data_IF_092720458667
#
_entry.id   IF_092720458667
#
_cell.length_a   1.000
_cell.length_b   1.000
_cell.length_c   1.000
_cell.angle_alpha   90.00
_cell.angle_beta   90.00
_cell.angle_gamma   90.00
#
_symmetry.space_group_name_H-M   'P 1'
#
loop_
_entity.id
_entity.type
_entity.pdbx_description
1 polymer ?
#
# COMPACT_ATOMS: atom_id res chain seq x y z
N UNK A 1 7.31 37.04 -13.27
CA UNK A 1 8.27 35.55 -13.54
C UNK A 1 8.47 35.07 -11.76
N UNK A 2 7.43 34.27 -11.44
CA UNK A 2 7.72 33.53 -10.32
C UNK A 2 9.07 31.95 -10.63
N UNK A 3 9.99 31.95 -10.22
CA UNK A 3 10.52 31.00 -10.57
C UNK A 3 10.17 29.99 -10.13
N UNK A 4 9.80 28.41 -10.60
CA UNK A 4 9.36 27.51 -10.62
C UNK A 4 10.36 26.65 -10.14
N UNK A 5 11.27 26.42 -8.84
CA UNK A 5 12.52 25.97 -8.64
C UNK A 5 11.69 24.77 -8.19
N UNK A 6 11.25 23.80 -9.06
CA UNK A 6 10.91 22.35 -8.22
C UNK A 6 11.56 21.60 -7.80
N UNK A 7 10.80 21.35 -6.10
CA UNK A 7 11.83 20.42 -5.59
C UNK A 7 12.24 19.32 -6.15
N UNK A 8 12.77 18.99 -7.04
CA UNK A 8 13.63 17.81 -7.82
C UNK A 8 13.88 16.60 -7.20
N UNK A 9 14.37 15.10 -7.33
CA UNK A 9 15.03 14.43 -6.33
C UNK A 9 16.17 14.44 -7.93
N UNK A 10 17.72 14.83 -7.66
CA UNK A 10 18.56 15.01 -9.18
C UNK A 10 18.66 13.41 -9.15
N UNK A 11 18.96 12.38 -7.84
CA UNK A 11 19.36 10.89 -8.35
C UNK A 11 18.70 10.42 -9.63
N UNK A 12 16.99 10.90 -9.47
CA UNK A 12 16.02 10.21 -9.74
C UNK A 12 16.15 9.64 -11.12
N UNK A 13 16.60 10.60 -12.00
CA UNK A 13 16.72 10.36 -13.58
C UNK A 13 18.27 9.28 -13.65
N UNK A 14 19.45 9.52 -12.71
CA UNK A 14 19.94 8.37 -13.11
C UNK A 14 19.80 7.19 -12.59
N UNK A 15 18.78 6.71 -11.62
CA UNK A 15 18.80 5.70 -10.71
C UNK A 15 18.96 4.28 -11.79
N UNK A 16 17.99 5.05 -12.57
CA UNK A 16 17.97 3.26 -13.65
C UNK A 16 19.48 3.27 -14.54
N UNK A 17 20.59 3.96 -14.64
CA UNK A 17 21.54 3.78 -15.54
C UNK A 17 22.40 2.83 -14.28
N UNK A 18 22.43 3.60 -12.71
CA UNK A 18 23.07 2.79 -11.23
C UNK A 18 22.50 1.67 -11.49
N UNK A 19 21.48 1.03 -11.40
CA UNK A 19 21.01 -0.51 -11.36
C UNK A 19 21.20 -1.08 -12.18
N UNK A 20 21.63 -0.70 -13.57
CA UNK A 20 22.07 -1.18 -14.75
C UNK A 20 23.43 -2.06 -15.07
N UNK A 21 24.23 -0.67 -14.18
CA UNK A 21 25.95 -0.83 -14.02
C UNK A 21 26.27 -1.76 -13.43
N UNK A 22 25.89 -1.52 -12.30
CA UNK A 22 25.90 -2.17 -10.67
C UNK A 22 25.45 -4.14 -11.03
N UNK A 23 24.50 -4.28 -11.50
CA UNK A 23 24.30 -5.54 -12.51
C UNK A 23 25.18 -5.89 -12.91
N UNK A 24 24.96 -5.32 -14.32
CA UNK A 24 26.22 -5.99 -15.18
C UNK A 24 27.57 -6.38 -14.40
N UNK A 25 28.16 -5.31 -14.04
CA UNK A 25 29.36 -4.99 -12.98
C UNK A 25 29.43 -6.15 -12.42
N UNK A 26 28.01 -7.10 -11.15
CA UNK A 26 27.70 -8.23 -10.75
C UNK A 26 28.05 -9.09 -11.22
N UNK A 27 27.55 -9.33 -12.80
CA UNK A 27 27.02 -10.68 -13.48
C UNK A 27 28.77 -10.68 -13.89
N UNK A 28 29.50 -10.07 -14.77
CA UNK A 28 30.86 -10.15 -14.86
C UNK A 28 32.23 -10.43 -13.53
N UNK A 29 31.90 -10.40 -12.32
CA UNK A 29 32.82 -10.39 -11.33
C UNK A 29 32.04 -11.82 -10.93
N UNK A 30 31.09 -11.70 -10.39
CA UNK A 30 30.15 -12.62 -9.56
C UNK A 30 29.78 -14.38 -10.22
N UNK A 31 29.91 -14.64 -10.99
CA UNK A 31 29.77 -15.99 -12.12
C UNK A 31 31.30 -16.25 -12.31
N UNK A 32 31.95 -17.00 -12.14
CA UNK A 32 33.16 -17.37 -12.49
C UNK A 32 33.13 -18.66 -13.37
N UNK A 33 34.06 -17.99 -14.43
CA UNK A 33 34.18 -18.84 -16.03
C UNK A 33 33.34 -17.98 -17.03
N UNK A 34 32.69 -16.78 -16.99
CA UNK A 34 32.24 -16.13 -18.25
C UNK A 34 33.77 -16.34 -19.25
N UNK A 35 33.18 -16.93 -20.54
CA UNK A 35 33.83 -17.21 -21.64
C UNK A 35 34.12 -15.33 -21.91
N UNK A 36 35.13 -15.10 -23.03
CA UNK A 36 35.16 -13.78 -23.49
C UNK A 36 33.93 -13.31 -24.01
N UNK A 37 33.51 -14.17 -24.71
CA UNK A 37 32.35 -14.20 -25.49
C UNK A 37 31.20 -13.95 -25.20
N UNK A 38 30.64 -14.28 -23.57
CA UNK A 38 29.63 -13.98 -22.95
C UNK A 38 30.18 -12.49 -22.60
N UNK A 39 31.46 -12.26 -21.60
CA UNK A 39 31.84 -10.96 -21.23
C UNK A 39 31.52 -9.85 -22.78
N UNK A 40 32.07 -10.01 -24.04
CA UNK A 40 31.91 -9.10 -24.75
C UNK A 40 30.34 -9.13 -25.17
N UNK A 41 29.51 -10.19 -25.01
CA UNK A 41 27.74 -10.41 -25.21
C UNK A 41 27.09 -9.23 -24.00
N UNK A 42 27.53 -9.38 -22.95
CA UNK A 42 27.25 -8.50 -21.97
C UNK A 42 27.39 -6.88 -22.03
N UNK A 43 28.61 -6.71 -22.65
CA UNK A 43 29.09 -5.08 -23.14
C UNK A 43 28.08 -4.43 -24.05
N UNK A 44 27.87 -5.95 -24.74
CA UNK A 44 26.74 -4.87 -26.50
C UNK A 44 25.39 -4.75 -25.42
N UNK A 45 25.25 -5.92 -24.51
CA UNK A 45 23.81 -5.87 -23.84
C UNK A 45 23.11 -4.10 -22.62
N UNK A 46 24.75 -3.92 -22.34
CA UNK A 46 24.78 -2.52 -21.85
C UNK A 46 24.33 -1.52 -22.66
N UNK A 47 25.42 -1.86 -23.66
CA UNK A 47 25.59 -0.68 -24.81
C UNK A 47 23.19 -0.45 -25.45
N UNK A 48 23.13 -1.44 -25.37
CA UNK A 48 21.66 -1.94 -26.52
C UNK A 48 20.54 -1.17 -25.35
N UNK A 49 21.04 -1.60 -24.07
CA UNK A 49 20.46 -1.32 -22.84
C UNK A 49 19.97 0.11 -22.68
N UNK A 50 21.26 0.91 -22.75
CA UNK A 50 21.61 2.60 -22.03
C UNK A 50 20.88 3.43 -23.72
N UNK A 51 21.49 2.78 -24.46
CA UNK A 51 20.21 3.71 -26.28
C UNK A 51 18.75 3.87 -25.43
N UNK A 52 18.43 2.31 -25.13
CA UNK A 52 16.46 2.26 -24.98
C UNK A 52 16.55 3.16 -23.88
N UNK A 53 17.23 3.24 -22.97
CA UNK A 53 16.84 3.91 -21.52
C UNK A 53 17.04 5.41 -21.70
N UNK A 54 17.58 6.01 -22.82
CA UNK A 54 17.74 7.61 -23.00
C UNK A 54 15.99 7.60 -23.73
N UNK A 55 15.79 6.79 -24.26
CA UNK A 55 14.29 7.53 -24.72
C UNK A 55 13.29 7.11 -24.22
N UNK A 56 13.49 6.72 -22.74
CA UNK A 56 12.36 6.26 -21.91
C UNK A 56 12.50 6.82 -20.64
N UNK A 57 14.06 7.55 -20.55
CA UNK A 57 13.95 8.85 -19.40
C UNK A 57 12.89 9.71 -19.76
N UNK A 58 11.94 10.03 -18.53
CA UNK A 58 11.23 11.15 -18.23
C UNK A 58 12.36 12.64 -18.66
N UNK A 59 12.00 13.32 -19.07
CA UNK A 59 12.95 14.69 -18.86
C UNK A 59 13.02 15.35 -17.84
N UNK A 60 11.82 14.69 -16.60
CA UNK A 60 11.95 14.99 -15.42
C UNK A 60 10.82 14.90 -14.67
N UNK A 61 11.12 13.46 -13.38
CA UNK A 61 10.68 13.34 -12.73
C UNK A 61 9.87 14.10 -11.97
N UNK A 62 8.69 14.58 -12.01
CA UNK A 62 8.06 15.80 -11.07
C UNK A 62 7.33 15.17 -9.32
N UNK A 63 8.23 15.88 -8.77
CA UNK A 63 7.34 15.32 -7.48
C UNK A 63 6.14 15.62 -7.63
N UNK A 64 4.83 14.56 -7.07
CA UNK A 64 3.42 14.84 -7.00
C UNK A 64 3.36 16.50 -6.51
N UNK A 65 2.25 17.34 -6.91
CA UNK A 65 2.56 18.35 -6.01
C UNK A 65 2.22 18.46 -4.54
N UNK A 66 2.30 19.30 -3.76
CA UNK A 66 2.71 19.18 -2.60
C UNK A 66 1.25 19.08 -1.75
N UNK A 67 0.14 18.59 -1.27
CA UNK A 67 -1.21 18.56 -0.84
C UNK A 67 -1.71 19.90 -0.61
N UNK A 68 -2.58 20.20 -1.62
CA UNK A 68 -3.25 22.09 -1.18
C UNK A 68 -3.12 21.75 0.36
N UNK A 69 -3.07 23.03 0.86
CA UNK A 69 -3.52 23.52 2.13
C UNK A 69 -5.13 23.32 2.12
N UNK A 70 -5.48 22.97 3.27
CA UNK A 70 -6.96 23.06 3.13
C UNK A 70 -7.33 24.69 2.88
N UNK A 71 -8.27 24.37 1.71
CA UNK A 71 -8.95 26.03 2.03
C UNK A 71 -9.71 26.18 3.02
N UNK A 72 -9.33 26.82 3.88
CA UNK A 72 -10.55 27.38 4.74
C UNK A 72 -12.14 27.73 3.91
N UNK A 73 -12.46 26.97 3.69
CA UNK A 73 -14.08 27.07 3.16
C UNK A 73 -15.01 27.93 4.36
N UNK A 74 -14.27 29.41 4.04
CA UNK A 74 -15.52 30.34 4.80
C UNK A 74 -17.14 29.68 4.52
N UNK A 75 -17.76 28.92 5.88
CA UNK A 75 -19.03 28.68 6.37
C UNK A 75 -20.01 29.38 5.84
N UNK A 76 -20.58 29.31 4.58
CA UNK A 76 -21.63 29.82 4.10
C UNK A 76 -22.45 28.65 4.50
N UNK A 77 -23.28 28.71 6.19
CA UNK A 77 -23.92 27.93 6.66
C UNK A 77 -25.25 27.66 5.69
N UNK A 78 -25.64 26.99 4.60
CA UNK A 78 -26.77 26.50 4.13
C UNK A 78 -27.04 25.44 5.34
N UNK A 79 -28.43 25.82 5.57
CA UNK A 79 -28.90 24.33 6.72
C UNK A 79 -28.74 22.99 5.71
N UNK A 80 -28.12 22.60 5.67
CA UNK A 80 -27.36 20.99 5.31
C UNK A 80 -28.45 20.11 6.39
N UNK A 81 -29.32 19.59 5.51
CA UNK A 81 -30.20 18.01 6.37
C UNK A 81 -28.96 17.39 7.04
N UNK A 82 -28.81 16.82 8.11
CA UNK A 82 -28.11 16.00 8.70
C UNK A 82 -28.36 14.82 8.03
N UNK A 83 -27.27 14.57 7.14
CA UNK A 83 -26.72 13.55 6.97
C UNK A 83 -26.23 12.45 8.43
N UNK A 84 -26.97 11.70 8.92
CA UNK A 84 -26.78 10.95 9.97
C UNK A 84 -25.62 9.67 9.58
N UNK A 85 -24.73 10.32 9.27
CA UNK A 85 -23.08 9.53 9.79
C UNK A 85 -22.70 9.87 10.60
N UNK A 86 -22.51 9.69 11.72
CA UNK A 86 -22.07 10.47 13.61
C UNK A 86 -20.48 9.62 12.42
N UNK A 87 -20.07 10.81 12.25
CA UNK A 87 -18.50 11.23 13.05
C UNK A 87 -18.00 10.89 14.15
N UNK A 88 -18.35 9.63 14.77
CA UNK A 88 -17.52 9.45 16.13
C UNK A 88 -16.54 10.05 16.17
N UNK A 89 -16.04 11.17 16.85
CA UNK A 89 -14.39 11.10 17.48
C UNK A 89 -13.91 10.16 17.68
N UNK A 90 -13.12 9.39 16.91
CA UNK A 90 -12.75 8.26 17.47
C UNK A 90 -11.27 8.40 17.04
N UNK A 91 -10.90 8.35 18.72
CA UNK A 91 -9.05 8.48 18.92
C UNK A 91 -8.53 7.39 18.17
N UNK A 92 -7.63 7.82 17.25
CA UNK A 92 -6.46 7.02 16.54
C UNK A 92 -5.77 6.90 17.44
N UNK A 93 -5.85 5.88 17.70
CA UNK A 93 -4.26 4.89 18.64
C UNK A 93 -3.04 4.46 17.81
N UNK A 94 -1.82 4.91 17.95
CA UNK A 94 -0.89 3.93 17.19
C UNK A 94 -0.90 2.69 17.66
N UNK A 95 -1.08 1.72 17.16
CA UNK A 95 -0.94 0.34 16.80
C UNK A 95 0.58 -0.10 17.55
N UNK A 96 1.71 0.17 16.95
CA UNK A 96 2.80 -0.06 17.54
C UNK A 96 3.00 0.48 18.96
N UNK A 97 2.93 1.12 19.66
CA UNK A 97 2.21 1.81 21.35
C UNK A 97 1.46 0.82 21.56
N UNK A 98 0.95 0.04 21.56
CA UNK A 98 -0.46 -0.87 21.96
C UNK A 98 0.30 -2.32 22.31
N UNK A 99 0.46 -2.64 23.56
CA UNK A 99 0.16 -4.30 23.91
C UNK A 99 -0.03 -5.31 22.79
N UNK A 100 0.73 -6.21 23.07
CA UNK A 100 0.34 -6.94 22.02
C UNK A 100 -0.71 -7.66 22.16
N UNK A 101 -1.24 -7.59 23.38
CA UNK A 101 -2.52 -8.75 23.81
C UNK A 101 -3.74 -7.43 24.04
N UNK A 102 -3.27 -6.35 23.81
CA UNK A 102 -4.35 -5.02 24.20
C UNK A 102 -5.62 -5.65 23.02
N UNK A 103 -6.67 -5.52 23.29
CA UNK A 103 -7.85 -5.61 22.54
C UNK A 103 -7.90 -4.26 21.57
N UNK A 104 -7.61 -3.98 20.39
CA UNK A 104 -7.88 -2.96 20.03
C UNK A 104 -9.35 -2.42 18.65
N UNK A 105 -10.12 -1.68 18.33
CA UNK A 105 -10.82 -1.58 17.15
C UNK A 105 -10.39 -1.41 16.21
N UNK A 106 -10.22 -2.26 15.30
CA UNK A 106 -9.69 -2.03 14.33
C UNK A 106 -10.58 -2.09 12.87
N UNK A 107 -10.59 -0.71 12.02
CA UNK A 107 -11.27 -0.33 10.61
C UNK A 107 -10.68 -1.46 9.62
N UNK A 108 -11.44 -2.33 8.90
CA UNK A 108 -11.16 -2.97 7.69
C UNK A 108 -12.29 -2.38 6.83
N UNK A 109 -11.65 -1.52 5.77
CA UNK A 109 -12.00 -0.99 4.59
C UNK A 109 -12.35 -1.98 3.54
N UNK A 110 -13.21 -2.73 3.21
CA UNK A 110 -13.51 -3.44 1.38
C UNK A 110 -13.80 -2.23 0.59
N UNK A 111 -12.77 -1.64 -0.26
CA UNK A 111 -13.04 -1.39 -1.74
C UNK A 111 -14.24 -2.17 -2.44
N UNK A 112 -14.96 -1.46 -3.49
CA UNK A 112 -15.59 -2.26 -4.15
C UNK A 112 -14.89 -3.04 -5.53
N UNK A 113 -14.62 -4.53 -5.04
CA UNK A 113 -13.47 -5.26 -6.02
C UNK A 113 -14.70 -6.03 -7.08
N UNK A 114 -15.84 -5.92 -6.91
CA UNK A 114 -17.06 -6.31 -7.98
C UNK A 114 -17.97 -5.56 -7.72
N UNK A 115 -18.83 -5.67 -9.31
CA UNK A 115 -19.73 -4.56 -9.73
C UNK A 115 -21.18 -5.07 -8.79
N UNK A 116 -21.67 -6.04 -8.36
CA UNK A 116 -22.61 -6.34 -7.29
C UNK A 116 -22.27 -5.59 -5.73
N UNK A 117 -20.96 -5.22 -5.64
CA UNK A 117 -20.62 -5.19 -4.06
C UNK A 117 -20.67 -3.65 -4.01
N UNK A 118 -21.14 -3.08 -2.92
CA UNK A 118 -21.35 -2.16 -2.10
C UNK A 118 -19.77 -1.61 -1.52
N UNK A 119 -19.45 -0.44 -1.67
CA UNK A 119 -18.07 -0.16 -0.77
C UNK A 119 -18.82 -0.22 0.72
N UNK A 120 -17.73 -0.72 1.70
CA UNK A 120 -18.15 -0.82 3.40
C UNK A 120 -16.99 -1.32 3.96
N UNK A 121 -17.21 -0.70 5.28
CA UNK A 121 -16.36 -0.77 6.65
C UNK A 121 -16.52 -1.72 7.68
N UNK A 122 -15.61 -2.82 8.55
CA UNK A 122 -15.65 -3.55 9.72
C UNK A 122 -15.60 -2.84 10.70
N UNK A 123 -16.12 -2.89 11.63
CA UNK A 123 -15.28 -2.30 13.05
C UNK A 123 -14.99 -3.51 13.76
N UNK A 124 -13.90 -4.38 13.97
CA UNK A 124 -13.77 -5.49 14.36
C UNK A 124 -12.64 -5.13 15.81
N UNK A 125 -12.93 -5.67 16.78
CA UNK A 125 -12.27 -6.13 18.39
C UNK A 125 -11.47 -7.17 17.39
N UNK A 126 -9.98 -6.60 17.95
CA UNK A 126 -8.88 -7.86 18.20
C UNK A 126 -7.51 -7.57 18.91
N UNK A 127 -7.21 -8.73 19.12
CA UNK A 127 -5.71 -8.11 19.58
C UNK A 127 -5.06 -7.56 18.85
N UNK A 128 -3.59 -6.54 19.47
CA UNK A 128 -2.71 -5.83 18.68
C UNK A 128 -1.99 -6.32 17.79
N UNK A 129 -1.38 -7.80 18.32
CA UNK A 129 -0.81 -8.39 17.55
C UNK A 129 -0.65 -9.24 16.15
N UNK A 130 -2.11 -9.24 16.19
CA UNK A 130 -3.18 -9.54 14.80
C UNK A 130 -2.55 -8.47 13.80
N UNK A 131 -2.49 -7.67 14.15
CA UNK A 131 -1.83 -6.44 13.02
C UNK A 131 -1.03 -6.48 12.65
N UNK A 132 -0.15 -6.11 13.70
CA UNK A 132 1.23 -6.12 13.99
C UNK A 132 2.36 -7.50 13.10
N UNK A 133 1.60 -8.28 13.19
CA UNK A 133 1.77 -9.72 12.76
C UNK A 133 1.01 -9.91 11.29
N UNK A 134 0.12 -9.13 10.88
CA UNK A 134 -0.41 -9.61 9.45
C UNK A 134 -1.18 -10.72 9.50
N UNK A 135 -1.65 -11.43 10.58
CA UNK A 135 -2.05 -12.72 10.86
C UNK A 135 -3.10 -13.21 10.34
N UNK A 136 -4.26 -12.08 9.83
CA UNK A 136 -5.30 -11.72 8.71
C UNK A 136 -5.20 -12.18 7.41
N UNK A 137 -4.18 -11.36 6.66
CA UNK A 137 -3.43 -11.30 5.53
C UNK A 137 -3.29 -12.89 4.63
N UNK A 138 -3.29 -13.83 5.71
CA UNK A 138 -2.79 -15.41 5.31
C UNK A 138 -4.51 -16.14 5.13
N UNK A 139 -5.53 -15.85 6.15
CA UNK A 139 -6.61 -16.03 6.35
C UNK A 139 -7.43 -15.72 5.52
N UNK A 140 -7.74 -14.53 4.65
CA UNK A 140 -8.31 -13.52 4.04
C UNK A 140 -8.62 -14.40 2.88
N UNK A 141 -9.85 -15.08 2.38
CA UNK A 141 -9.32 -15.71 0.90
C UNK A 141 -11.16 -14.80 0.38
N UNK A 142 -11.09 -15.58 -0.85
CA UNK A 142 -12.53 -14.95 -1.86
C UNK A 142 -13.71 -15.28 -1.49
N UNK A 143 -13.99 -16.64 -0.43
CA UNK A 143 -15.32 -17.34 -0.30
C UNK A 143 -15.37 -16.04 1.23
N UNK A 144 -14.90 -15.66 1.99
CA UNK A 144 -15.21 -15.17 3.17
C UNK A 144 -15.90 -13.59 3.14
N UNK A 145 -15.14 -13.03 1.95
CA UNK A 145 -15.10 -11.60 0.99
C UNK A 145 -16.39 -11.88 0.64
N UNK A 146 -16.88 -12.72 -0.56
CA UNK A 146 -17.83 -12.68 -1.14
C UNK A 146 -19.25 -12.97 0.15
N UNK A 147 -19.36 -13.53 1.23
CA UNK A 147 -20.00 -14.05 2.27
C UNK A 147 -20.34 -12.66 3.31
N UNK A 148 -19.22 -12.01 3.64
CA UNK A 148 -19.18 -10.53 4.32
C UNK A 148 -20.19 -9.67 3.65
N UNK A 149 -19.22 -9.84 1.61
CA UNK A 149 -20.34 -8.79 1.44
C UNK A 149 -21.76 -9.26 0.50
N UNK A 150 -22.61 -9.81 0.51
CA UNK A 150 -23.50 -10.37 0.42
C UNK A 150 -24.76 -10.25 1.47
N UNK A 151 -23.73 -10.51 2.74
CA UNK A 151 -24.75 -10.38 3.80
C UNK A 151 -25.49 -8.72 4.51
N UNK A 152 -26.18 -8.95 4.90
CA UNK A 152 -26.86 -7.77 5.85
C UNK A 152 -25.33 -7.06 6.72
N UNK A 153 -25.47 -5.82 7.15
CA UNK A 153 -24.93 -4.98 7.63
C UNK A 153 -24.52 -5.72 9.19
N UNK A 154 -25.14 -5.67 9.88
CA UNK A 154 -25.03 -6.45 11.30
C UNK A 154 -24.64 -7.93 11.19
N UNK A 155 -25.07 -8.72 10.22
CA UNK A 155 -24.93 -10.25 9.98
C UNK A 155 -23.16 -10.43 9.57
N UNK A 156 -23.06 -9.39 8.59
CA UNK A 156 -21.47 -9.37 8.15
C UNK A 156 -20.36 -8.61 8.90
N UNK A 157 -20.96 -8.41 9.70
CA UNK A 157 -20.25 -7.18 10.71
C UNK A 157 -20.12 -8.74 12.02
N UNK A 158 -20.89 -9.15 12.36
CA UNK A 158 -21.07 -10.36 13.82
C UNK A 158 -19.87 -11.47 12.74
N UNK A 159 -20.17 -11.75 11.58
CA UNK A 159 -19.29 -12.85 10.43
C UNK A 159 -18.13 -12.68 10.68
N UNK A 160 -17.39 -11.61 10.77
CA UNK A 160 -16.39 -11.02 10.19
C UNK A 160 -15.32 -11.21 11.44
N UNK A 161 -16.21 -10.49 12.92
CA UNK A 161 -15.78 -10.96 14.11
C UNK A 161 -15.48 -12.39 14.72
N UNK A 162 -16.40 -13.16 14.13
CA UNK A 162 -16.18 -14.46 14.46
C UNK A 162 -15.37 -15.03 13.63
N UNK A 163 -14.83 -14.75 12.67
CA UNK A 163 -13.62 -15.43 11.67
C UNK A 163 -12.06 -15.14 12.40
N UNK A 164 -12.45 -13.24 12.95
CA UNK A 164 -10.86 -13.06 13.36
C UNK A 164 -10.91 -13.82 14.77
N UNK A 165 -11.86 -14.07 15.32
CA UNK A 165 -11.84 -14.82 17.37
C UNK A 165 -11.17 -15.97 17.02
N UNK A 166 -11.77 -17.03 15.32
CA UNK A 166 -11.27 -18.53 15.32
C UNK A 166 -9.53 -17.98 14.61
N UNK A 167 -9.54 -16.99 13.61
CA UNK A 167 -8.03 -16.92 13.54
C UNK A 167 -6.96 -16.81 14.93
N UNK A 168 -7.12 -16.23 15.73
CA UNK A 168 -6.74 -15.64 16.71
C UNK A 168 -6.62 -16.79 17.54
N UNK A 169 -7.84 -17.46 18.14
CA UNK A 169 -7.99 -18.90 18.50
C UNK A 169 -6.89 -20.04 17.72
N UNK A 170 -7.13 -19.97 16.77
CA UNK A 170 -5.96 -20.92 15.90
C UNK A 170 -4.65 -20.71 15.84
N UNK A 171 -3.70 -19.59 16.23
CA UNK A 171 -2.55 -19.16 15.95
C UNK A 171 -2.14 -18.98 17.46
N UNK A 172 -3.15 -19.04 18.39
CA UNK A 172 -2.52 -18.90 19.80
C UNK A 172 -2.11 -20.50 20.23
N UNK A 173 -2.10 -21.73 19.55
CA UNK A 173 -2.12 -22.98 19.39
C UNK A 173 -0.98 -23.50 18.79
N UNK A 174 -0.14 -22.66 18.15
CA UNK A 174 1.46 -22.76 17.62
C UNK A 174 2.84 -22.18 18.28
#
# INVERSE_FOLDING_TARGET
>A
MIGDSGNWIPDSCRFPQHVLSDMLEGLCHDIPNLTHTECQALAALHVRWMAKLVNRQPDSNRLPPAPKKPRSRARNIAPQQPNLSGEEKRVEHNIYEADDYEVVNNRIHIPRLRAAWRPRHFDIMMPAIVIKRGLLNKHFHWRILNKIMEAADAEAQAELQKFVDEVVTSDKLD
#
